data_IF_118880408366
#
_entry.id   IF_118880408366
#
_cell.length_a   1.000
_cell.length_b   1.000
_cell.length_c   1.000
_cell.angle_alpha   90.00
_cell.angle_beta   90.00
_cell.angle_gamma   90.00
#
_symmetry.space_group_name_H-M   'P 1'
#
loop_
_entity.id
_entity.type
_entity.pdbx_description
1 polymer ?
#
# COMPACT_ATOMS: atom_id res chain seq x y z
N UNK A 1 -7.49 -24.78 -18.91
CA UNK A 1 -7.16 -23.14 -17.81
C UNK A 1 -6.33 -22.03 -17.52
N UNK A 2 -5.61 -22.06 -16.80
CA UNK A 2 -4.34 -21.37 -16.85
C UNK A 2 -3.28 -20.57 -18.12
N UNK A 3 -3.60 -21.49 -19.27
CA UNK A 3 -3.58 -20.83 -20.93
C UNK A 3 -4.22 -20.27 -21.38
N UNK A 4 -5.68 -20.72 -21.31
CA UNK A 4 -6.93 -19.87 -21.52
C UNK A 4 -6.69 -18.27 -21.11
N UNK A 5 -7.22 -18.60 -19.64
CA UNK A 5 -7.36 -17.06 -18.62
C UNK A 5 -5.89 -16.39 -19.47
N UNK A 6 -4.58 -16.81 -19.78
CA UNK A 6 -3.61 -15.93 -19.85
C UNK A 6 -4.28 -15.31 -21.38
N UNK A 7 -4.33 -16.81 -22.31
CA UNK A 7 -4.94 -15.64 -23.53
C UNK A 7 -5.96 -15.18 -23.67
N UNK A 8 -6.81 -15.27 -23.04
CA UNK A 8 -8.43 -13.78 -23.13
C UNK A 8 -7.89 -13.22 -22.19
N UNK A 9 -7.13 -12.65 -21.28
CA UNK A 9 -6.33 -11.42 -20.86
C UNK A 9 -5.79 -11.01 -21.74
N UNK A 10 -4.98 -11.31 -22.53
CA UNK A 10 -4.07 -11.00 -23.47
C UNK A 10 -5.00 -10.41 -25.11
N UNK A 11 -6.10 -10.83 -25.04
CA UNK A 11 -6.98 -10.39 -26.38
C UNK A 11 -7.93 -9.50 -25.45
N UNK A 12 -7.75 -9.15 -24.38
CA UNK A 12 -8.75 -8.31 -24.17
C UNK A 12 -7.64 -6.85 -23.87
N UNK A 13 -6.78 -7.09 -22.99
CA UNK A 13 -5.77 -6.32 -22.60
C UNK A 13 -4.51 -5.75 -23.98
N UNK A 14 -4.25 -7.14 -24.38
CA UNK A 14 -3.16 -6.88 -25.39
C UNK A 14 -1.77 -7.21 -24.57
N UNK A 15 -1.82 -7.68 -22.90
CA UNK A 15 -0.45 -7.58 -22.48
C UNK A 15 -0.49 -9.21 -21.64
N UNK A 16 0.87 -9.69 -22.21
CA UNK A 16 1.06 -11.22 -21.70
C UNK A 16 1.34 -11.45 -20.31
N UNK A 17 0.28 -12.08 -19.87
CA UNK A 17 0.76 -12.60 -18.53
C UNK A 17 1.08 -14.33 -18.32
N UNK A 18 2.27 -14.12 -17.19
CA UNK A 18 2.67 -15.67 -17.04
C UNK A 18 1.63 -15.93 -15.66
N UNK A 19 0.80 -16.50 -15.90
CA UNK A 19 0.26 -16.56 -14.50
C UNK A 19 0.23 -18.93 -14.15
N UNK A 20 0.85 -18.46 -13.10
CA UNK A 20 1.60 -19.68 -12.20
C UNK A 20 0.50 -20.54 -12.19
N UNK A 21 0.43 -21.80 -12.22
CA UNK A 21 -0.79 -22.78 -11.56
C UNK A 21 -1.02 -22.95 -10.23
N UNK A 22 -0.08 -22.66 -9.10
CA UNK A 22 -0.03 -22.90 -7.99
C UNK A 22 -0.77 -21.56 -7.22
N UNK A 23 -0.12 -20.37 -8.44
CA UNK A 23 -0.52 -19.11 -7.64
C UNK A 23 -2.21 -18.75 -7.94
N UNK A 24 -2.80 -19.37 -9.32
CA UNK A 24 -4.04 -19.46 -9.53
C UNK A 24 -5.11 -20.86 -8.67
N UNK A 25 -4.68 -21.88 -8.39
CA UNK A 25 -5.25 -22.74 -7.53
C UNK A 25 -5.37 -22.57 -5.63
N UNK A 26 -4.22 -21.30 -5.29
CA UNK A 26 -4.36 -20.59 -3.82
C UNK A 26 -5.12 -19.84 -4.24
N UNK A 27 -5.07 -19.11 -4.90
CA UNK A 27 -6.65 -18.09 -5.22
C UNK A 27 -7.97 -18.89 -4.93
N UNK A 28 -7.79 -19.43 -6.05
CA UNK A 28 -9.36 -20.04 -6.24
C UNK A 28 -9.72 -21.01 -5.19
N UNK A 29 -8.80 -20.94 -4.06
CA UNK A 29 -8.75 -21.62 -2.71
C UNK A 29 -9.48 -21.14 -1.45
N UNK A 30 -9.24 -20.07 -1.65
CA UNK A 30 -9.51 -19.01 -0.61
C UNK A 30 -8.02 -18.74 -0.12
N UNK A 31 -7.02 -18.96 -0.49
CA UNK A 31 -5.63 -18.40 -0.18
C UNK A 31 -5.49 -17.22 -0.14
N UNK A 32 -4.70 -16.77 1.28
CA UNK A 32 -4.60 -15.25 1.46
C UNK A 32 -4.03 -14.54 -0.10
N UNK A 33 -4.27 -13.37 -0.09
CA UNK A 33 -3.64 -12.54 -1.25
C UNK A 33 -2.51 -11.75 -0.88
N UNK A 34 -1.60 -11.83 -1.30
CA UNK A 34 -0.48 -10.94 -1.01
C UNK A 34 -1.01 -9.20 -0.69
N UNK A 35 -1.96 -8.78 -1.40
CA UNK A 35 -2.17 -7.50 -1.08
C UNK A 35 -2.97 -7.79 0.17
N UNK A 36 -3.87 -8.91 0.40
CA UNK A 36 -4.65 -8.72 1.79
C UNK A 36 -3.74 -8.96 2.93
N UNK A 37 -2.44 -9.92 2.94
CA UNK A 37 -1.47 -10.65 3.70
C UNK A 37 -1.06 -9.03 4.10
N UNK A 38 -0.77 -7.95 3.34
CA UNK A 38 -0.02 -6.74 3.50
C UNK A 38 -0.76 -5.81 4.37
N UNK A 39 -2.25 -6.20 3.85
CA UNK A 39 -3.01 -5.11 4.57
C UNK A 39 -3.19 -5.68 6.03
N UNK A 40 -2.38 -6.48 6.35
CA UNK A 40 -2.99 -7.34 7.48
C UNK A 40 -1.36 -6.61 8.20
N UNK A 41 -0.56 -6.43 7.75
CA UNK A 41 0.92 -5.57 8.53
C UNK A 41 0.27 -4.08 8.15
N UNK A 42 -0.45 -3.59 7.92
CA UNK A 42 -0.88 -1.73 7.60
C UNK A 42 -0.02 -1.34 9.02
N UNK A 43 1.00 -0.30 8.93
CA UNK A 43 1.99 -0.11 9.38
C UNK A 43 0.71 1.05 10.59
N UNK A 44 0.09 1.59 9.87
CA UNK A 44 -1.16 2.65 10.42
C UNK A 44 -2.14 1.91 10.94
N UNK A 45 -3.08 2.11 12.28
CA UNK A 45 -4.55 2.02 12.21
C UNK A 45 -5.07 3.03 11.63
N UNK A 46 -6.41 3.06 11.43
CA UNK A 46 -7.25 3.25 10.43
C UNK A 46 -7.24 4.49 11.12
N UNK A 47 -7.56 4.94 12.20
CA UNK A 47 -7.73 6.30 12.90
C UNK A 47 -6.21 7.27 12.53
N UNK A 48 -5.05 6.57 12.77
CA UNK A 48 -3.90 7.42 12.44
C UNK A 48 -3.81 7.78 10.67
N UNK A 49 -4.15 6.70 9.90
CA UNK A 49 -4.43 6.73 8.47
C UNK A 49 -5.66 7.91 7.92
N UNK A 50 -6.71 7.99 8.63
CA UNK A 50 -7.55 8.77 8.33
C UNK A 50 -7.27 10.57 8.88
N UNK A 51 -5.86 10.74 9.53
CA UNK A 51 -5.53 11.79 10.21
C UNK A 51 -4.26 11.96 8.89
N UNK A 52 -3.56 11.58 8.71
CA UNK A 52 -2.77 11.87 7.71
C UNK A 52 -2.93 12.06 6.29
N UNK A 53 -4.27 11.11 6.01
CA UNK A 53 -5.07 11.95 4.63
C UNK A 53 -5.63 13.03 4.79
N UNK A 54 -6.07 13.21 5.69
CA UNK A 54 -6.84 14.94 6.03
C UNK A 54 -5.90 15.75 6.06
N UNK A 55 -4.83 15.39 6.60
CA UNK A 55 -3.88 16.60 6.73
C UNK A 55 -3.26 16.59 5.35
N UNK A 56 -2.84 15.71 5.02
CA UNK A 56 -2.74 15.68 3.17
C UNK A 56 -3.10 16.12 2.02
N UNK A 57 -4.58 16.34 2.07
CA UNK A 57 -5.34 16.87 1.43
C UNK A 57 -5.98 18.49 1.92
N UNK A 58 -5.58 18.77 2.84
CA UNK A 58 -6.15 20.18 3.31
C UNK A 58 -4.49 20.60 3.39
N UNK A 59 -3.18 19.77 3.22
CA UNK A 59 -2.06 20.72 2.51
C UNK A 59 -1.90 21.06 1.36
N UNK A 60 -3.03 19.96 0.29
CA UNK A 60 -2.99 19.77 -1.03
C UNK A 60 -3.82 21.15 -1.47
N UNK A 61 -5.29 21.63 -0.87
CA UNK A 61 -6.16 22.47 -0.69
C UNK A 61 -5.21 24.05 -0.63
N UNK A 62 -4.58 23.69 0.34
CA UNK A 62 -3.76 25.15 0.41
C UNK A 62 -3.02 25.51 -0.51
N UNK A 63 -2.39 24.76 -1.57
CA UNK A 63 -1.48 24.47 -2.48
C UNK A 63 0.23 24.58 -1.94
N UNK A 64 0.02 23.88 -1.03
CA UNK A 64 1.64 23.30 -0.47
C UNK A 64 1.60 21.60 -0.41
N UNK A 65 1.49 20.67 -1.52
CA UNK A 65 1.11 19.30 -1.37
C UNK A 65 2.71 18.62 -0.52
N UNK A 66 1.68 17.69 0.43
CA UNK A 66 3.02 17.46 0.89
C UNK A 66 4.23 16.34 -0.14
N UNK A 67 5.32 16.44 0.19
CA UNK A 67 6.06 16.01 0.00
C UNK A 67 6.17 14.87 0.65
N UNK A 68 7.21 13.62 -0.04
CA UNK A 68 7.10 11.94 0.25
C UNK A 68 8.12 12.16 1.44
N UNK A 69 9.00 13.35 1.72
CA UNK A 69 9.81 13.41 3.20
C UNK A 69 8.61 13.85 4.45
N UNK A 70 8.06 15.19 3.82
CA UNK A 70 7.17 15.69 5.16
C UNK A 70 6.17 14.71 5.20
N UNK A 71 5.69 13.86 4.51
CA UNK A 71 4.53 12.49 4.70
C UNK A 71 5.27 11.82 5.72
N UNK A 72 6.36 11.24 5.21
CA UNK A 72 7.47 10.24 6.48
C UNK A 72 7.35 10.95 7.88
N UNK A 73 7.84 12.19 7.45
CA UNK A 73 7.88 13.00 8.95
C UNK A 73 6.95 12.85 9.87
N UNK A 74 6.12 13.00 9.32
CA UNK A 74 4.25 13.27 10.26
C UNK A 74 4.05 11.73 10.21
N UNK A 75 4.47 11.00 9.59
CA UNK A 75 3.79 9.44 10.21
C UNK A 75 4.71 9.08 11.18
N UNK A 76 6.39 9.37 10.88
CA UNK A 76 7.20 8.85 12.24
C UNK A 76 6.99 9.77 13.40
N UNK A 77 6.14 10.54 13.37
CA UNK A 77 5.76 11.64 14.37
C UNK A 77 4.65 10.50 15.37
N UNK A 78 3.29 10.27 14.53
CA UNK A 78 2.32 9.37 14.98
C UNK A 78 2.69 8.33 15.23
N UNK A 79 3.57 7.68 14.71
CA UNK A 79 4.90 6.41 15.31
C UNK A 79 5.17 6.23 15.88
N UNK A 80 5.89 7.56 16.29
CA UNK A 80 6.88 7.79 17.78
C UNK A 80 6.06 7.72 19.01
N UNK A 81 4.97 9.14 18.91
CA UNK A 81 4.11 8.62 20.14
C UNK A 81 3.39 7.87 20.46
N UNK A 82 2.98 6.52 19.44
CA UNK A 82 2.28 5.52 19.69
C UNK A 82 3.24 4.87 20.54
N UNK A 83 4.68 4.19 19.60
CA UNK A 83 5.14 3.09 19.85
C UNK A 83 6.16 3.50 20.66
N UNK A 84 6.68 4.43 21.00
CA UNK A 84 8.08 5.10 21.92
C UNK A 84 8.79 4.50 21.54
N UNK A 85 9.85 4.22 22.13
CA UNK A 85 11.25 3.20 21.92
C UNK A 85 10.91 2.11 21.02
N UNK A 86 9.84 1.56 21.07
CA UNK A 86 9.86 0.23 20.21
C UNK A 86 9.64 0.92 18.41
N UNK A 87 9.40 1.87 18.35
CA UNK A 87 9.66 2.07 17.15
C UNK A 87 10.93 2.12 16.47
N UNK A 88 11.24 1.94 15.24
CA UNK A 88 12.95 2.24 14.56
C UNK A 88 12.95 3.75 14.54
N UNK A 89 14.61 3.85 14.91
CA UNK A 89 14.99 5.18 14.84
C UNK A 89 15.67 5.69 13.30
N UNK A 90 15.13 4.74 12.59
CA UNK A 90 15.23 5.10 10.70
C UNK A 90 14.21 5.42 10.36
N UNK A 91 12.92 5.23 11.23
CA UNK A 91 11.29 5.96 10.89
C UNK A 91 10.58 4.50 10.01
N UNK A 92 9.96 5.14 9.08
CA UNK A 92 8.74 4.67 7.86
C UNK A 92 10.22 4.17 6.66
N UNK A 93 9.97 2.75 5.96
CA UNK A 93 10.48 2.78 5.02
C UNK A 93 10.83 3.26 3.64
N UNK A 94 11.79 4.05 2.73
CA UNK A 94 11.92 4.51 1.70
C UNK A 94 10.59 4.76 0.58
N UNK A 95 9.96 3.22 0.68
CA UNK A 95 9.19 2.87 -0.47
C UNK A 95 7.80 3.44 -0.12
N UNK A 96 6.85 3.35 1.55
CA UNK A 96 6.05 3.30 2.45
C UNK A 96 5.63 4.57 1.96
N UNK A 97 6.23 5.95 1.40
CA UNK A 97 5.45 6.72 1.33
C UNK A 97 4.90 6.86 -0.32
N UNK A 98 5.63 6.40 -1.09
CA UNK A 98 4.76 5.54 -2.56
C UNK A 98 3.56 5.38 -2.57
N UNK A 99 4.14 3.86 -1.49
CA UNK A 99 3.23 2.85 -1.38
C UNK A 99 2.00 3.13 -0.88
N UNK A 100 1.35 4.41 0.38
CA UNK A 100 0.72 5.60 0.81
C UNK A 100 -0.02 6.18 -0.23
N UNK A 101 0.66 6.59 -0.97
CA UNK A 101 -0.14 7.75 -1.74
C UNK A 101 -0.58 6.91 -2.69
N UNK A 102 -0.26 5.40 -3.54
CA UNK A 102 -0.82 4.76 -4.19
C UNK A 102 -2.21 4.23 -3.74
N UNK A 103 -2.01 4.09 -2.54
CA UNK A 103 -3.22 3.17 -1.50
C UNK A 103 -4.09 4.34 -1.73
N UNK A 104 -4.04 5.55 -1.47
CA UNK A 104 -4.78 6.61 -1.23
C UNK A 104 -5.12 8.04 -2.21
N UNK A 105 -5.14 7.69 -3.31
CA UNK A 105 -5.21 8.37 -4.52
C UNK A 105 -6.54 8.01 -5.12
#
# INVERSE_FOLDING_TARGET
ICKEVARDWKSETGQDVKLSYLTLRSHVQGGKSLSDFNAEKRLLEKEEEEVVIGFSQEMGKRGFPLSHRRLKEHVDEIMRERLGKAYPAEGVGRNWTSQFVERNH
#
